data_IF_285188587575
#
_entry.id   IF_285188587575
#
_cell.length_a   1.000
_cell.length_b   1.000
_cell.length_c   1.000
_cell.angle_alpha   90.00
_cell.angle_beta   90.00
_cell.angle_gamma   90.00
#
_symmetry.space_group_name_H-M   'P 1'
#
loop_
_entity.id
_entity.type
_entity.pdbx_description
1 polymer ?
#
# COMPACT_ATOMS: atom_id res chain seq x y z
N UNK A 1 12.49 -12.31 0.88
CA UNK A 1 11.75 -12.20 -0.41
C UNK A 1 13.14 -12.68 -1.31
N UNK A 2 12.72 -13.62 -2.38
CA UNK A 2 13.82 -13.65 -3.46
C UNK A 2 14.03 -12.45 -4.59
N UNK A 3 15.22 -12.18 -4.73
CA UNK A 3 15.33 -10.69 -5.65
C UNK A 3 15.12 -11.01 -6.97
N UNK A 4 15.07 -12.60 -7.26
CA UNK A 4 15.34 -12.85 -8.58
C UNK A 4 13.88 -12.94 -8.92
N UNK A 5 13.15 -12.39 -8.41
CA UNK A 5 11.75 -12.48 -8.51
C UNK A 5 10.77 -11.12 -8.93
N UNK A 6 11.58 -10.10 -9.17
CA UNK A 6 11.65 -8.84 -9.16
C UNK A 6 10.03 -8.78 -10.29
N UNK A 7 9.45 -8.25 -10.24
CA UNK A 7 8.74 -7.94 -11.68
C UNK A 7 7.77 -9.29 -12.18
N UNK A 8 7.52 -10.03 -10.98
CA UNK A 8 6.35 -10.89 -11.20
C UNK A 8 5.24 -11.30 -10.49
N UNK A 9 4.68 -10.26 -9.50
CA UNK A 9 3.45 -10.54 -8.60
C UNK A 9 2.20 -9.37 -8.94
N UNK A 10 1.40 -10.06 -9.37
CA UNK A 10 0.04 -9.25 -9.89
C UNK A 10 -0.60 -8.99 -8.89
N UNK A 11 -0.61 -9.02 -7.26
CA UNK A 11 -1.14 -8.83 -6.49
C UNK A 11 0.02 -8.97 -4.84
N UNK A 12 0.24 -7.63 -3.98
CA UNK A 12 0.49 -8.42 -3.06
C UNK A 12 0.36 -7.68 -1.82
N UNK A 13 0.29 -8.38 -0.85
CA UNK A 13 -0.43 -8.32 0.76
C UNK A 13 0.50 -7.68 1.62
N UNK A 14 0.18 -6.37 2.07
CA UNK A 14 0.90 -5.94 3.02
C UNK A 14 0.92 -5.71 4.46
N UNK A 15 1.33 -5.90 5.75
CA UNK A 15 0.93 -5.12 6.79
C UNK A 15 1.56 -4.02 6.80
N UNK A 16 1.43 -2.64 7.54
CA UNK A 16 2.07 -1.80 7.80
C UNK A 16 1.54 -1.12 9.61
N UNK A 17 2.54 -1.55 10.32
CA UNK A 17 2.62 -1.48 11.50
C UNK A 17 2.47 -0.01 11.90
N UNK A 18 1.83 0.63 12.62
CA UNK A 18 2.24 1.68 13.53
C UNK A 18 2.67 2.60 12.70
N UNK A 19 1.34 2.89 11.37
CA UNK A 19 1.54 4.10 10.68
C UNK A 19 2.52 4.03 9.64
N UNK A 20 3.92 3.05 9.49
CA UNK A 20 4.96 3.42 8.69
C UNK A 20 4.85 2.42 7.91
N UNK A 21 5.22 2.91 6.58
CA UNK A 21 5.04 2.79 4.95
C UNK A 21 6.45 2.79 4.68
N UNK A 22 7.43 2.75 5.65
CA UNK A 22 8.81 2.94 5.11
C UNK A 22 9.43 1.59 4.24
N UNK A 23 9.07 0.38 4.59
CA UNK A 23 9.25 -0.81 3.77
C UNK A 23 8.43 -0.88 2.27
N UNK A 24 7.81 -0.31 2.20
CA UNK A 24 6.45 -0.12 1.06
C UNK A 24 7.55 -0.05 -0.47
N UNK A 25 8.42 0.48 -0.98
CA UNK A 25 9.12 1.27 -1.75
C UNK A 25 10.12 -0.03 -1.84
N UNK A 26 10.52 -0.97 -0.66
CA UNK A 26 11.49 -2.10 -1.54
C UNK A 26 11.07 -3.16 -1.61
N UNK A 27 9.13 -2.71 -1.95
CA UNK A 27 8.47 -4.07 -2.22
C UNK A 27 8.01 -3.70 -3.78
N UNK A 28 8.43 -2.57 -4.13
CA UNK A 28 7.57 -2.21 -5.39
C UNK A 28 8.42 -3.01 -6.64
N UNK A 29 9.62 -2.84 -7.02
CA UNK A 29 10.36 -3.90 -7.88
C UNK A 29 9.49 -4.97 -7.91
N UNK A 30 9.15 -5.71 -6.79
CA UNK A 30 8.43 -7.03 -7.14
C UNK A 30 7.21 -7.04 -8.00
N UNK A 31 6.34 -5.87 -8.10
CA UNK A 31 5.13 -5.98 -9.12
C UNK A 31 5.30 -6.24 -10.52
N UNK A 32 4.72 -6.59 -11.01
CA UNK A 32 4.43 -6.91 -12.24
C UNK A 32 4.50 -5.66 -12.88
N UNK A 33 5.21 -5.67 -14.25
CA UNK A 33 5.43 -4.15 -15.62
C UNK A 33 4.36 -4.97 -16.34
N UNK A 34 3.73 -3.85 -16.90
CA UNK A 34 2.93 -3.92 -18.22
C UNK A 34 1.43 -4.63 -18.13
N UNK A 35 0.76 -4.22 -16.87
CA UNK A 35 -0.48 -5.06 -16.26
C UNK A 35 -0.74 -4.67 -14.92
N UNK A 36 -1.78 -4.77 -14.68
CA UNK A 36 -2.93 -4.49 -13.86
C UNK A 36 -2.86 -5.02 -12.16
N UNK A 37 -1.65 -4.54 -11.71
CA UNK A 37 -1.72 -5.20 -10.12
C UNK A 37 -2.45 -4.55 -9.05
N UNK A 38 -2.34 -4.77 -7.90
CA UNK A 38 -3.00 -5.13 -7.05
C UNK A 38 -2.08 -4.84 -5.59
N UNK A 39 -2.23 -4.05 -4.97
CA UNK A 39 -2.17 -4.06 -3.82
C UNK A 39 -3.11 -3.65 -2.70
N UNK A 40 -2.94 -4.74 -1.93
CA UNK A 40 -3.98 -4.57 -0.60
C UNK A 40 -3.26 -4.80 1.00
N UNK A 41 -3.77 -4.22 1.82
CA UNK A 41 -3.21 -4.30 2.90
C UNK A 41 -3.87 -3.60 4.28
N UNK A 42 -3.49 -3.76 5.30
CA UNK A 42 -3.95 -3.03 6.44
C UNK A 42 -3.23 -2.13 7.31
N UNK A 43 -3.10 -1.26 8.44
CA UNK A 43 -2.34 -1.00 8.84
C UNK A 43 -3.18 -0.38 10.26
N UNK A 44 -2.35 -0.12 11.16
CA UNK A 44 -2.72 0.59 12.68
C UNK A 44 -2.46 1.69 13.00
N UNK A 45 -3.14 2.98 12.55
CA UNK A 45 -2.47 4.71 12.41
C UNK A 45 -3.35 5.26 13.50
N UNK A 46 -2.61 6.52 13.89
CA UNK A 46 -3.19 7.50 14.36
C UNK A 46 -4.89 8.09 13.89
N UNK A 47 -5.76 8.23 14.84
CA UNK A 47 -7.07 8.09 14.04
C UNK A 47 -7.31 9.39 12.70
N UNK A 48 -6.70 10.60 13.40
CA UNK A 48 -7.21 11.60 12.57
C UNK A 48 -5.83 11.52 11.07
N UNK A 49 -5.16 10.27 11.13
CA UNK A 49 -4.14 10.46 10.22
C UNK A 49 -4.34 9.72 8.90
N UNK A 50 -5.85 9.53 8.45
CA UNK A 50 -6.05 8.33 7.63
C UNK A 50 -5.39 8.85 6.23
N UNK A 51 -6.32 10.24 5.68
CA UNK A 51 -5.74 11.01 4.59
C UNK A 51 -4.16 10.71 4.28
N UNK A 52 -3.61 11.10 6.03
CA UNK A 52 -2.43 11.34 5.27
C UNK A 52 -1.19 10.12 5.09
N UNK A 53 -1.39 9.10 5.91
CA UNK A 53 -1.28 7.98 5.47
C UNK A 53 -1.93 7.39 3.76
N UNK A 54 -2.76 7.31 3.38
CA UNK A 54 -3.18 7.41 2.04
C UNK A 54 -2.45 7.95 1.71
N UNK A 55 -2.49 9.17 1.29
CA UNK A 55 -1.34 10.00 0.59
C UNK A 55 0.58 9.65 0.60
N UNK A 56 0.71 8.94 1.79
CA UNK A 56 2.04 8.52 1.83
C UNK A 56 1.75 7.11 0.27
N UNK A 57 0.99 6.17 1.07
CA UNK A 57 0.79 5.22 0.14
C UNK A 57 0.88 5.66 -1.57
N UNK A 58 -0.30 6.37 -1.93
CA UNK A 58 -0.55 6.86 -3.44
C UNK A 58 1.21 7.06 -3.74
N UNK A 59 1.93 8.68 -3.31
CA UNK A 59 2.82 8.72 -3.42
C UNK A 59 3.88 7.65 -3.41
N UNK A 60 4.39 6.76 -2.65
CA UNK A 60 5.11 5.69 -2.48
C UNK A 60 4.78 5.06 -4.07
N UNK A 61 3.59 4.21 -4.45
CA UNK A 61 3.39 3.77 -5.93
C UNK A 61 3.74 4.49 -7.04
N UNK A 62 3.28 6.04 -6.95
CA UNK A 62 3.44 6.72 -7.82
C UNK A 62 5.27 6.96 -8.31
N UNK A 63 5.51 7.18 -6.78
CA UNK A 63 6.92 7.70 -7.39
C UNK A 63 7.80 6.31 -7.67
N UNK A 64 7.34 4.95 -7.77
CA UNK A 64 7.91 3.96 -8.09
C UNK A 64 7.05 3.32 -9.84
N UNK A 65 6.72 4.24 -9.95
CA UNK A 65 6.02 4.56 -11.41
C UNK A 65 4.90 3.53 -12.01
N UNK A 66 4.14 3.55 -10.90
CA UNK A 66 2.92 3.03 -10.91
C UNK A 66 1.47 4.20 -10.97
N UNK A 67 1.09 3.94 -12.17
CA UNK A 67 -0.57 4.50 -12.38
C UNK A 67 -1.48 4.25 -12.13
N UNK A 68 -2.15 4.84 -10.78
CA UNK A 68 -2.98 4.60 -9.77
C UNK A 68 -4.52 4.32 -10.57
N UNK A 69 -5.15 3.27 -10.94
CA UNK A 69 -6.30 3.46 -11.50
C UNK A 69 -7.77 3.79 -10.80
N UNK A 70 -7.63 3.04 -9.14
CA UNK A 70 -8.36 2.54 -8.12
C UNK A 70 -7.66 2.75 -6.38
N UNK A 71 -7.98 3.53 -5.81
CA UNK A 71 -7.61 3.78 -4.62
C UNK A 71 -8.79 3.94 -3.72
N UNK A 72 -8.62 2.98 -2.37
CA UNK A 72 -9.64 2.89 -1.58
C UNK A 72 -9.23 2.23 -0.38
N UNK A 73 -9.08 3.56 0.64
CA UNK A 73 -8.67 2.81 1.96
C UNK A 73 -10.57 3.26 3.05
N UNK A 74 -10.41 2.20 4.23
CA UNK A 74 -11.73 2.07 5.12
C UNK A 74 -11.23 1.54 6.39
N UNK A 75 -11.72 2.52 7.49
CA UNK A 75 -11.69 2.19 8.62
C UNK A 75 -12.27 0.87 8.79
N UNK A 76 -12.00 0.06 9.70
CA UNK A 76 -12.70 -1.02 9.54
C UNK A 76 -12.90 -1.15 11.30
N UNK A 77 -12.66 -0.58 12.66
CA UNK A 77 -12.52 -0.76 13.68
C UNK A 77 -11.82 0.31 14.64
N UNK A 78 -12.09 0.92 15.79
CA UNK A 78 -11.03 1.34 16.53
C UNK A 78 -10.27 0.29 17.19
N UNK A 79 -8.63 0.56 16.95
CA UNK A 79 -7.95 0.31 17.82
C UNK A 79 -7.77 0.74 19.38
N UNK A 80 -7.78 1.43 19.90
CA UNK A 80 -7.76 2.16 20.64
C UNK A 80 -8.36 3.67 21.03
N UNK A 81 -8.67 4.31 22.01
CA UNK A 81 -9.06 5.59 21.79
C UNK A 81 -8.16 6.85 20.89
N UNK A 82 -6.99 6.49 20.48
CA UNK A 82 -5.66 7.10 19.83
C UNK A 82 -5.91 6.45 18.24
N UNK A 83 -5.63 5.39 18.72
CA UNK A 83 -5.53 4.18 17.19
C UNK A 83 -6.98 3.41 16.26
N UNK A 84 -7.12 3.76 15.16
CA UNK A 84 -7.39 2.80 14.65
C UNK A 84 -7.04 2.25 13.41
N UNK A 85 -8.04 0.75 13.06
CA UNK A 85 -7.32 -0.09 12.55
C UNK A 85 -8.24 0.25 10.73
N UNK A 86 -7.24 0.47 9.42
CA UNK A 86 -7.75 0.26 8.28
C UNK A 86 -7.28 -0.76 7.37
N UNK A 87 -8.27 -1.15 6.33
CA UNK A 87 -7.52 -1.37 5.53
C UNK A 87 -7.54 -0.94 4.21
N UNK A 88 -6.65 -0.71 2.94
CA UNK A 88 -6.73 -0.55 1.99
C UNK A 88 -6.54 -1.26 0.71
N UNK A 89 -6.66 -0.68 -0.18
CA UNK A 89 -6.71 -1.54 -1.91
C UNK A 89 -6.17 -0.46 -2.94
N UNK A 90 -5.30 -0.63 -3.27
CA UNK A 90 -4.63 0.00 -4.93
C UNK A 90 -4.60 -0.37 -5.86
N UNK A 91 -5.30 -0.45 -6.97
CA UNK A 91 -4.93 -0.61 -8.49
C UNK A 91 -4.16 -0.16 -9.02
N UNK A 92 -3.26 -0.35 -10.18
CA UNK A 92 -2.84 0.24 -10.33
C UNK A 92 -1.63 -0.34 -11.68
N UNK A 93 -1.11 0.34 -12.46
CA UNK A 93 -0.40 -0.16 -13.65
C UNK A 93 1.36 0.53 -13.20
N UNK A 94 2.17 -0.60 -13.05
CA UNK A 94 3.81 -0.21 -13.17
C UNK A 94 4.10 -0.05 -14.89
N UNK A 95 4.93 1.07 -15.31
CA UNK A 95 5.40 0.79 -16.51
C UNK A 95 6.45 0.60 -15.91
#
# INVERSE_FOLDING_TARGET
IDQTRKGIFDALLVNIPHSSVDHLPSLMPLMRRDSITLIRGWAIIDRFQQNEVDGQIIKTIESAGGKITHFHSKEIKGFSSSKIFIVFESEQKFQ
#
